data_IF_276943929394
#
_entry.id   IF_276943929394
#
_cell.length_a   1.000
_cell.length_b   1.000
_cell.length_c   1.000
_cell.angle_alpha   90.00
_cell.angle_beta   90.00
_cell.angle_gamma   90.00
#
_symmetry.space_group_name_H-M   'P 1'
#
loop_
_entity.id
_entity.type
_entity.pdbx_description
1 polymer ?
#
# COMPACT_ATOMS: atom_id res chain seq x y z
N UNK A 1 -5.19 -0.52 13.88
CA UNK A 1 -5.70 -2.04 12.98
C UNK A 1 -5.90 -1.97 11.50
N UNK A 2 -7.43 -0.83 11.24
CA UNK A 2 -7.80 -0.80 10.28
C UNK A 2 -7.02 -0.75 8.73
N UNK A 3 -5.95 0.54 9.19
CA UNK A 3 -5.35 0.62 7.51
C UNK A 3 -4.56 -0.65 7.12
N UNK A 4 -4.06 -1.02 8.24
CA UNK A 4 -3.07 -2.76 7.21
C UNK A 4 -4.46 -3.68 7.16
N UNK A 5 -5.49 -3.63 7.29
CA UNK A 5 -6.45 -4.53 6.98
C UNK A 5 -6.93 -4.09 5.58
N UNK A 6 -6.88 -2.57 5.62
CA UNK A 6 -7.41 -1.85 4.42
C UNK A 6 -6.54 -1.91 3.32
N UNK A 7 -5.26 -2.07 3.43
CA UNK A 7 -4.14 -1.79 2.58
C UNK A 7 -4.29 -3.81 2.48
N UNK A 8 -4.22 -4.96 3.13
CA UNK A 8 -4.30 -6.30 2.46
C UNK A 8 -5.43 -6.72 2.16
N UNK A 9 -6.68 -6.30 2.43
CA UNK A 9 -7.40 -5.95 1.66
C UNK A 9 -7.63 -5.90 -0.01
N UNK A 10 -7.46 -4.32 0.02
CA UNK A 10 -6.68 -3.56 -1.71
C UNK A 10 -5.83 -4.82 -2.38
N UNK A 11 -4.47 -5.23 -1.63
CA UNK A 11 -3.72 -6.01 -2.16
C UNK A 11 -4.21 -7.64 -2.77
N UNK A 12 -5.36 -7.74 -1.70
CA UNK A 12 -6.11 -9.02 -2.69
C UNK A 12 -6.55 -8.96 -3.32
N UNK A 13 -7.35 -7.82 -3.85
CA UNK A 13 -8.18 -7.34 -4.68
C UNK A 13 -7.43 -7.15 -5.89
N UNK A 14 -6.43 -6.34 -5.88
CA UNK A 14 -4.87 -6.18 -7.12
C UNK A 14 -4.78 -7.68 -7.32
N UNK A 15 -4.34 -8.35 -6.73
CA UNK A 15 -3.56 -9.94 -7.10
C UNK A 15 -4.64 -10.86 -7.31
N UNK A 16 -5.99 -10.72 -7.23
CA UNK A 16 -6.55 -11.40 -7.63
C UNK A 16 -7.06 -12.38 -8.83
N UNK A 17 -6.76 -13.23 -9.27
CA UNK A 17 -6.55 -14.03 -10.58
C UNK A 17 -8.25 -13.99 -10.63
N UNK A 18 -9.00 -14.00 -10.38
CA UNK A 18 -10.40 -13.84 -10.41
C UNK A 18 -11.45 -12.37 -10.39
N UNK A 19 -10.27 -11.74 -10.93
CA UNK A 19 -10.95 -9.93 -10.69
C UNK A 19 -11.71 -9.25 -11.98
N UNK A 20 -11.19 -9.95 -13.03
CA UNK A 20 -12.04 -9.63 -14.04
C UNK A 20 -13.87 -10.47 -14.34
N UNK A 21 -13.84 -11.60 -13.42
CA UNK A 21 -15.22 -12.13 -12.78
C UNK A 21 -15.75 -10.99 -11.88
N UNK A 22 -15.01 -10.93 -10.84
CA UNK A 22 -15.69 -10.05 -9.72
C UNK A 22 -16.05 -8.74 -9.81
N UNK A 23 -15.51 -7.87 -11.12
CA UNK A 23 -16.19 -6.80 -11.30
C UNK A 23 -15.33 -6.15 -10.33
N UNK A 24 -13.97 -6.34 -9.81
CA UNK A 24 -12.84 -5.26 -8.94
C UNK A 24 -13.47 -4.62 -7.76
N UNK A 25 -14.48 -5.14 -7.09
CA UNK A 25 -15.45 -4.64 -5.60
C UNK A 25 -14.72 -5.55 -4.48
N UNK A 26 -14.51 -7.38 -5.23
CA UNK A 26 -14.45 -7.97 -4.20
C UNK A 26 -13.27 -9.19 -4.59
N UNK A 27 -12.31 -9.74 -3.78
CA UNK A 27 -11.58 -11.05 -4.12
C UNK A 27 -12.02 -12.20 -4.43
N UNK A 28 -11.78 -13.16 -5.21
CA UNK A 28 -12.65 -13.66 -5.35
C UNK A 28 -12.53 -15.24 -3.55
N UNK A 29 -11.21 -15.01 -2.98
CA UNK A 29 -10.86 -15.84 -2.12
C UNK A 29 -10.41 -17.28 -1.92
N UNK A 30 -10.44 -17.72 -3.36
CA UNK A 30 -10.37 -19.16 -3.79
C UNK A 30 -9.29 -19.29 -4.49
N UNK A 31 -8.86 -18.08 -5.43
CA UNK A 31 -7.57 -18.32 -6.49
C UNK A 31 -6.35 -18.61 -5.23
N UNK A 32 -4.87 -18.54 -6.02
CA UNK A 32 -3.75 -19.42 -5.43
C UNK A 32 -3.10 -17.52 -4.74
N UNK A 33 -3.70 -16.88 -5.47
CA UNK A 33 -3.24 -15.26 -4.84
C UNK A 33 -3.74 -15.11 -3.57
N UNK A 34 -5.19 -15.01 -3.89
CA UNK A 34 -5.92 -14.86 -2.53
C UNK A 34 -5.34 -15.86 -1.22
N UNK A 35 -5.14 -17.55 -1.50
CA UNK A 35 -4.84 -17.93 -0.45
C UNK A 35 -3.41 -17.65 0.31
N UNK A 36 -2.59 -17.29 -0.66
CA UNK A 36 -1.51 -16.92 -0.49
C UNK A 36 -1.39 -15.10 0.23
N UNK A 37 -2.52 -14.40 0.38
CA UNK A 37 -2.41 -12.99 0.91
C UNK A 37 -2.94 -13.28 2.25
N UNK A 38 -4.13 -14.50 2.39
CA UNK A 38 -4.20 -14.89 3.52
C UNK A 38 -2.94 -15.34 4.95
N UNK A 39 -2.24 -16.33 3.96
CA UNK A 39 -0.92 -16.76 4.82
C UNK A 39 0.08 -15.14 5.09
N UNK A 40 -0.34 -14.35 4.46
CA UNK A 40 1.03 -13.59 4.39
C UNK A 40 2.40 -13.74 3.16
N UNK A 41 2.19 -14.80 2.51
CA UNK A 41 3.28 -15.27 1.63
C UNK A 41 3.38 -15.18 0.25
N UNK A 42 2.49 -13.82 0.37
CA UNK A 42 2.20 -13.67 -1.86
C UNK A 42 4.15 -13.11 -2.09
N UNK A 43 4.55 -13.67 -2.86
CA UNK A 43 5.59 -13.45 -3.45
C UNK A 43 6.09 -11.58 -3.71
N UNK A 44 5.29 -11.59 -4.56
CA UNK A 44 4.85 -9.76 -4.71
C UNK A 44 4.17 -8.40 -4.13
N UNK A 45 3.95 -9.16 -2.73
CA UNK A 45 3.05 -8.33 -1.68
C UNK A 45 4.21 -8.51 -0.51
N UNK A 46 5.07 -7.06 -0.83
CA UNK A 46 6.28 -7.25 0.36
C UNK A 46 5.72 -6.37 1.36
N UNK A 47 5.83 -6.33 2.85
CA UNK A 47 6.07 -5.78 4.11
C UNK A 47 7.29 -5.48 4.30
N UNK A 48 7.17 -3.77 4.52
CA UNK A 48 8.45 -2.92 4.92
C UNK A 48 8.84 -3.60 6.49
N UNK A 49 9.66 -4.14 6.87
CA UNK A 49 10.26 -4.60 8.10
C UNK A 49 11.05 -3.23 8.33
N UNK A 50 11.28 -3.03 9.77
CA UNK A 50 12.65 -2.45 10.21
C UNK A 50 12.82 -3.13 11.18
N UNK A 51 14.21 -3.03 11.70
CA UNK A 51 15.00 -3.60 13.03
C UNK A 51 15.00 -2.34 14.28
N UNK A 52 14.26 -1.63 13.85
CA UNK A 52 14.38 -0.34 15.16
C UNK A 52 12.79 -0.40 15.13
N UNK A 53 12.38 -0.28 16.20
CA UNK A 53 10.61 -0.22 16.68
C UNK A 53 10.63 1.30 16.66
N UNK A 54 10.90 2.32 16.33
CA UNK A 54 10.67 3.75 16.46
C UNK A 54 11.30 4.32 15.01
N UNK A 55 11.97 3.96 14.54
CA UNK A 55 12.80 4.28 12.77
C UNK A 55 13.01 3.74 11.64
N UNK A 56 12.18 4.07 10.91
CA UNK A 56 12.82 3.01 9.37
C UNK A 56 13.58 3.62 8.88
N UNK A 57 14.72 3.53 8.55
CA UNK A 57 16.02 3.86 8.17
C UNK A 57 15.81 4.10 6.71
N UNK A 58 16.72 4.71 5.87
CA UNK A 58 17.65 4.79 4.45
C UNK A 58 17.83 3.45 4.29
N UNK A 59 18.84 2.72 4.71
CA UNK A 59 19.20 1.68 3.98
C UNK A 59 17.70 0.55 4.20
N UNK A 60 16.89 0.21 5.18
CA UNK A 60 15.90 -0.48 4.78
C UNK A 60 14.83 -0.52 3.49
N UNK A 61 14.52 0.88 3.10
CA UNK A 61 13.59 1.53 2.26
C UNK A 61 14.60 1.22 1.02
N UNK A 62 15.61 1.44 1.00
CA UNK A 62 16.88 1.37 -0.01
C UNK A 62 16.91 -0.18 -0.57
N UNK A 63 17.06 -1.47 0.70
CA UNK A 63 17.35 -2.17 0.28
C UNK A 63 16.06 -3.14 -0.28
N UNK A 64 14.86 -2.82 0.77
CA UNK A 64 13.56 -3.55 0.06
C UNK A 64 12.20 -3.12 -0.84
N UNK A 65 12.34 -1.08 -1.09
CA UNK A 65 11.95 -0.99 -2.20
C UNK A 65 12.97 -0.26 -2.90
N UNK A 66 13.55 0.58 -3.05
CA UNK A 66 14.37 1.14 -4.27
C UNK A 66 14.93 0.25 -4.72
N UNK A 67 15.69 -0.61 -4.60
CA UNK A 67 16.49 -1.66 -4.85
C UNK A 67 15.69 -2.60 -5.69
N UNK A 68 14.50 -3.10 -5.65
CA UNK A 68 13.89 -3.90 -6.29
C UNK A 68 12.73 -3.54 -6.78
N UNK A 69 12.49 -2.48 -6.71
CA UNK A 69 11.00 -2.19 -7.19
C UNK A 69 11.12 -1.96 -8.98
N UNK A 70 12.09 -2.31 -9.26
CA UNK A 70 12.69 -2.39 -11.00
C UNK A 70 12.63 -3.48 -11.67
N UNK A 71 12.36 -4.34 -10.64
CA UNK A 71 12.71 -6.24 -10.74
C UNK A 71 10.49 -6.43 -11.02
N UNK A 72 10.37 -7.32 -11.96
CA UNK A 72 8.87 -7.21 -12.70
C UNK A 72 8.33 -8.07 -11.06
N UNK A 73 7.19 -8.07 -11.03
CA UNK A 73 6.27 -8.94 -9.99
C UNK A 73 6.54 -10.38 -10.71
N UNK A 74 6.26 -11.17 -9.46
CA UNK A 74 6.76 -12.88 -9.83
C UNK A 74 5.38 -13.55 -10.78
N UNK A 75 4.30 -13.28 -10.01
CA UNK A 75 3.24 -13.95 -10.44
C UNK A 75 2.19 -13.21 -10.12
N UNK A 76 1.88 -12.14 -9.72
CA UNK A 76 0.57 -11.55 -9.67
C UNK A 76 0.78 -10.05 -11.08
N UNK A 77 0.07 -10.21 -11.34
CA UNK A 77 0.14 -8.21 -11.72
C UNK A 77 0.86 -6.92 -11.53
N UNK A 78 0.56 -7.07 -9.82
CA UNK A 78 1.52 -5.88 -9.56
C UNK A 78 2.21 -6.31 -8.41
N UNK A 79 3.27 -5.39 -8.31
CA UNK A 79 4.29 -5.53 -6.89
C UNK A 79 3.77 -4.40 -5.86
N UNK A 80 3.32 -4.80 -4.87
CA UNK A 80 3.35 -4.42 -4.08
C UNK A 80 4.33 -4.17 -2.45
N UNK A 81 4.00 -3.09 -2.09
CA UNK A 81 4.83 -2.87 -1.21
C UNK A 81 3.93 -2.15 0.02
N UNK A 82 4.45 -2.78 1.32
CA UNK A 82 3.27 -1.89 2.28
C UNK A 82 4.27 -1.77 3.39
N UNK A 83 4.54 -0.59 3.58
CA UNK A 83 5.24 0.50 4.78
C UNK A 83 4.54 0.67 6.08
N UNK A 84 3.91 -0.59 6.86
CA UNK A 84 3.64 0.06 8.00
C UNK A 84 4.00 1.00 9.09
N UNK A 85 3.41 2.02 9.85
CA UNK A 85 3.69 3.39 10.82
C UNK A 85 4.98 4.48 9.25
N UNK A 86 4.46 4.17 8.33
CA UNK A 86 5.43 5.31 7.55
C UNK A 86 5.73 6.20 8.22
N UNK A 87 4.90 6.84 9.23
CA UNK A 87 5.51 8.07 10.05
C UNK A 87 6.63 8.29 10.58
N UNK A 88 7.57 6.63 10.75
CA UNK A 88 8.64 6.28 11.44
C UNK A 88 9.98 6.67 10.35
N UNK A 89 9.65 7.09 9.66
CA UNK A 89 10.68 7.22 8.32
C UNK A 89 11.35 8.49 8.11
N UNK A 90 12.68 8.29 8.82
CA UNK A 90 13.37 9.77 8.78
C UNK A 90 13.67 10.67 7.23
N UNK A 91 14.09 11.67 7.52
CA UNK A 91 13.39 12.43 6.21
C UNK A 91 14.89 11.72 5.16
N UNK A 92 15.76 11.07 5.71
CA UNK A 92 16.63 10.05 4.77
C UNK A 92 15.80 9.42 3.74
N UNK A 93 15.16 8.71 4.96
CA UNK A 93 14.34 7.33 3.91
C UNK A 93 13.35 7.79 3.12
N UNK A 94 12.50 9.20 3.65
CA UNK A 94 11.35 10.11 2.73
C UNK A 94 11.89 10.20 1.63
N UNK A 95 13.13 11.07 1.53
CA UNK A 95 14.27 11.17 0.53
C UNK A 95 14.57 10.19 -0.55
N UNK A 96 15.18 9.05 -0.23
CA UNK A 96 15.73 7.86 -0.83
C UNK A 96 14.23 7.65 -1.70
N UNK A 97 13.14 7.66 -1.34
CA UNK A 97 12.06 6.98 -1.77
C UNK A 97 11.03 7.49 -2.95
N UNK A 98 11.79 9.11 -2.80
CA UNK A 98 11.30 10.41 -4.13
C UNK A 98 11.36 10.01 -5.32
N UNK A 99 12.32 9.30 -5.72
CA UNK A 99 12.82 9.03 -7.19
C UNK A 99 11.51 8.08 -7.92
N UNK A 100 11.27 6.90 -6.64
CA UNK A 100 10.24 5.96 -7.06
C UNK A 100 9.25 6.22 -7.11
N UNK A 101 8.68 7.04 -6.18
CA UNK A 101 7.20 8.01 -5.90
C UNK A 101 7.20 8.78 -7.30
N UNK A 102 8.09 9.34 -7.71
CA UNK A 102 8.01 10.33 -8.95
C UNK A 102 7.65 9.35 -10.39
N UNK A 103 8.33 8.64 -10.18
CA UNK A 103 8.06 7.56 -11.79
C UNK A 103 8.10 6.22 -10.96
N UNK A 104 7.10 5.59 -11.04
CA UNK A 104 6.77 4.53 -10.36
C UNK A 104 6.39 3.40 -11.38
N UNK A 105 7.48 2.32 -12.13
CA UNK A 105 6.86 0.77 -12.77
C UNK A 105 5.36 1.13 -13.02
N UNK A 106 4.92 1.23 -14.22
CA UNK A 106 3.39 0.82 -13.97
C UNK A 106 2.33 -0.50 -13.19
N UNK A 107 3.56 -1.69 -12.67
CA UNK A 107 2.97 -2.23 -12.10
C UNK A 107 3.53 -2.24 -10.31
N UNK A 108 4.54 -1.07 -10.18
CA UNK A 108 4.37 -0.89 -8.79
C UNK A 108 3.24 0.12 -8.09
N UNK A 109 2.77 -0.44 -6.42
CA UNK A 109 1.69 0.00 -6.00
C UNK A 109 2.59 -0.42 -4.37
N UNK A 110 2.68 1.47 -4.12
CA UNK A 110 3.30 1.67 -2.72
C UNK A 110 2.08 2.39 -1.68
N UNK A 111 1.87 1.46 -0.89
CA UNK A 111 0.96 1.85 0.27
C UNK A 111 1.97 1.92 1.59
N UNK A 112 1.76 3.29 1.84
CA UNK A 112 2.64 4.53 2.95
C UNK A 112 1.15 4.69 4.29
N UNK A 113 1.29 3.41 4.96
CA UNK A 113 0.44 3.65 5.88
C UNK A 113 0.91 4.46 7.47
N UNK A 114 0.05 5.43 7.72
CA UNK A 114 0.37 6.35 8.77
C UNK A 114 -0.63 7.12 9.39
N UNK A 115 -0.58 7.24 11.27
CA UNK A 115 -1.37 8.15 12.12
C UNK A 115 -1.33 9.72 11.66
N UNK A 116 -0.25 10.18 11.19
CA UNK A 116 0.07 10.90 11.19
C UNK A 116 0.98 11.64 9.61
N UNK A 117 0.03 12.15 8.98
CA UNK A 117 0.69 12.50 7.92
C UNK A 117 1.75 13.64 8.04
N UNK A 118 1.59 14.90 8.52
CA UNK A 118 2.48 15.90 8.89
C UNK A 118 3.99 15.70 9.68
N UNK A 119 4.30 13.96 9.35
CA UNK A 119 5.52 13.71 9.44
C UNK A 119 5.94 13.36 8.08
N UNK A 120 5.60 13.76 7.15
CA UNK A 120 6.04 13.50 5.75
C UNK A 120 6.24 14.84 4.85
N UNK A 121 7.16 14.83 4.51
CA UNK A 121 7.46 15.80 3.66
C UNK A 121 6.74 16.48 2.87
N UNK A 122 6.33 17.21 2.32
CA UNK A 122 5.61 18.00 1.19
C UNK A 122 5.56 17.44 -0.12
N UNK A 123 7.38 17.53 -0.28
CA UNK A 123 7.57 16.44 -1.92
C UNK A 123 6.72 15.05 -1.86
N UNK A 124 6.72 14.20 -0.46
CA UNK A 124 5.87 12.74 -0.93
C UNK A 124 4.47 13.27 -0.91
N UNK A 125 3.51 14.23 -0.11
CA UNK A 125 2.44 14.09 -0.43
C UNK A 125 1.88 14.71 -0.93
N UNK A 126 3.00 15.52 -1.68
CA UNK A 126 2.02 16.15 -3.59
C UNK A 126 1.94 14.76 -4.62
N UNK A 127 2.42 13.99 -4.37
CA UNK A 127 2.36 13.04 -4.96
C UNK A 127 1.64 11.66 -4.46
N UNK A 128 1.23 11.73 -3.54
CA UNK A 128 0.79 10.44 -2.96
C UNK A 128 -0.96 11.14 -3.37
N UNK A 129 -1.73 9.49 -3.44
CA UNK A 129 -3.32 10.23 -3.16
C UNK A 129 -3.82 9.83 -2.09
N UNK A 130 -3.98 10.77 -0.82
CA UNK A 130 -4.35 10.67 0.31
C UNK A 130 -5.90 9.98 0.45
N UNK A 131 -5.98 8.71 1.36
CA UNK A 131 -6.81 7.98 1.89
C UNK A 131 -7.67 8.14 2.96
N UNK A 132 -7.92 8.99 3.38
CA UNK A 132 -8.61 9.42 4.73
C UNK A 132 -9.59 8.45 5.09
N UNK A 133 -9.45 7.66 5.93
CA UNK A 133 -10.40 6.77 6.79
C UNK A 133 -10.87 7.35 7.66
N UNK A 134 -12.42 7.20 7.97
CA UNK A 134 -13.37 7.39 9.07
C UNK A 134 -13.56 6.80 9.77
N UNK A 135 -14.01 7.16 11.18
CA UNK A 135 -14.58 5.50 11.97
C UNK A 135 -15.84 5.56 11.75
N UNK A 136 -16.42 4.18 10.95
CA UNK A 136 -17.60 3.69 11.21
C UNK A 136 -18.61 4.23 12.43
N UNK A 137 -19.49 4.46 11.94
CA UNK A 137 -20.53 4.54 13.17
C UNK A 137 -21.03 3.36 14.11
N UNK A 138 -21.28 3.52 15.41
CA UNK A 138 -20.78 2.54 16.23
C UNK A 138 -22.20 1.44 16.24
N UNK A 139 -22.84 1.51 15.14
CA UNK A 139 -24.05 0.74 14.82
C UNK A 139 -23.63 -0.47 14.00
N UNK A 140 -22.21 -0.81 13.62
CA UNK A 140 -22.07 -1.39 12.20
C UNK A 140 -20.78 -2.04 12.96
N UNK A 141 -19.78 -1.62 13.74
CA UNK A 141 -18.93 -2.56 14.14
C UNK A 141 -18.64 -1.83 15.54
N UNK A 142 -18.69 -2.29 16.69
CA UNK A 142 -18.00 -2.00 17.95
C UNK A 142 -16.04 -1.91 17.49
N UNK A 143 -15.41 -1.10 17.86
CA UNK A 143 -14.33 -0.66 18.15
C UNK A 143 -13.20 -0.61 16.90
N UNK A 144 -13.62 -0.12 15.84
CA UNK A 144 -12.36 0.05 14.67
C UNK A 144 -12.35 1.20 14.54
N UNK A 145 -11.50 1.99 15.09
CA UNK A 145 -10.74 3.12 14.85
C UNK A 145 -10.17 3.10 13.72
N UNK A 146 -10.52 3.88 12.59
CA UNK A 146 -9.89 4.16 11.44
C UNK A 146 -9.04 5.80 11.21
N UNK A 147 -7.98 5.61 11.10
CA UNK A 147 -6.95 6.80 10.92
C UNK A 147 -5.79 6.52 9.65
N UNK A 148 -6.32 7.34 8.68
CA UNK A 148 -5.87 7.96 7.71
C UNK A 148 -4.64 6.93 6.79
N UNK A 149 -4.80 6.45 5.91
CA UNK A 149 -4.00 5.76 4.52
C UNK A 149 -3.22 6.56 3.36
N UNK A 150 -2.38 6.61 3.42
CA UNK A 150 -1.60 7.07 2.29
C UNK A 150 -1.68 6.63 0.98
N UNK A 151 -2.00 6.68 -0.21
CA UNK A 151 -1.86 5.65 -1.64
C UNK A 151 -0.54 6.65 -2.37
N UNK A 152 0.26 5.86 -3.06
CA UNK A 152 0.99 6.02 -3.92
C UNK A 152 0.64 5.31 -5.04
N UNK A 153 -0.12 5.82 -6.06
CA UNK A 153 0.16 5.11 -7.85
C UNK A 153 -0.23 6.67 -8.90
N UNK A 154 0.92 6.54 -9.75
CA UNK A 154 1.01 7.39 -11.07
C UNK A 154 -0.89 8.02 -11.24
N UNK A 155 -0.94 9.37 -11.66
CA UNK A 155 -1.71 9.97 -11.53
C UNK A 155 -2.70 9.86 -13.33
N UNK A 156 -2.57 8.90 -14.02
CA UNK A 156 -2.57 8.79 -15.58
C UNK A 156 -3.73 7.58 -15.74
N UNK A 157 -3.69 6.96 -14.75
CA UNK A 157 -4.54 5.48 -15.43
C UNK A 157 -5.73 5.67 -14.08
N UNK A 158 -5.73 5.66 -12.96
CA UNK A 158 -6.79 5.52 -12.41
C UNK A 158 -8.35 6.19 -12.84
N UNK A 159 -8.15 7.33 -13.51
CA UNK A 159 -9.76 7.60 -13.77
C UNK A 159 -11.11 6.46 -14.19
N UNK A 160 -9.98 5.43 -15.02
CA UNK A 160 -10.88 4.57 -15.54
C UNK A 160 -11.53 3.22 -14.69
N UNK A 161 -10.60 2.84 -13.69
CA UNK A 161 -11.05 1.20 -12.65
C UNK A 161 -11.43 2.24 -11.35
N UNK A 162 -11.46 3.02 -10.77
CA UNK A 162 -11.92 3.56 -9.22
C UNK A 162 -12.97 4.84 -9.84
N UNK A 163 -13.94 4.39 -10.22
CA UNK A 163 -15.19 5.29 -9.57
C UNK A 163 -15.93 4.42 -8.45
N UNK A 164 -15.09 4.99 -7.45
CA UNK A 164 -15.81 4.54 -5.74
C UNK A 164 -17.02 5.82 -5.43
N UNK A 165 -18.38 5.86 -5.68
CA UNK A 165 -18.78 7.07 -5.20
C UNK A 165 -18.98 6.10 -3.71
N UNK A 166 -18.52 7.15 -3.33
CA UNK A 166 -18.84 7.14 -1.47
C UNK A 166 -19.83 8.12 -0.83
#
# INVERSE_FOLDING_TARGET
MGKKMLAEAFSKILQCEGRETTGLVESCGKCESCIQMEYHDHPDVIWVSHEKPNVISVGEIREQIVNTVEIMPYKGPYKIYIVDEAEKMNAAAQNAILKTIEEPPEYAVIFLLTTNRGAFLDTILSRCILLATRPVPGTAVENTWWKNVVFLRKKQNLQQDFLLEI
#
